data_IF_551763564340
#
_entry.id   IF_551763564340
#
_cell.length_a   1.000
_cell.length_b   1.000
_cell.length_c   1.000
_cell.angle_alpha   90.00
_cell.angle_beta   90.00
_cell.angle_gamma   90.00
#
_symmetry.space_group_name_H-M   'P 1'
#
loop_
_entity.id
_entity.type
_entity.pdbx_description
1 polymer ?
#
# COMPACT_ATOMS: atom_id res chain seq x y z
N UNK A 1 0.87 16.72 45.10
CA UNK A 1 0.02 16.52 43.72
C UNK A 1 0.93 16.08 42.86
N UNK A 2 1.36 14.61 42.93
CA UNK A 2 2.42 14.71 41.43
C UNK A 2 1.59 14.46 40.52
N UNK A 3 1.96 15.63 39.16
CA UNK A 3 1.17 15.65 37.85
C UNK A 3 1.89 14.42 37.04
N UNK A 4 0.75 13.68 36.72
CA UNK A 4 0.70 12.49 35.53
C UNK A 4 1.44 13.12 34.15
N UNK A 5 2.69 12.74 33.97
CA UNK A 5 3.23 12.66 32.97
C UNK A 5 2.35 12.34 31.98
N UNK A 6 1.47 12.61 31.08
CA UNK A 6 1.19 11.97 29.76
C UNK A 6 2.77 11.69 28.34
N UNK A 7 2.86 10.50 27.95
CA UNK A 7 3.83 10.30 27.09
C UNK A 7 2.77 10.68 25.78
N UNK A 8 3.00 11.59 25.07
CA UNK A 8 2.94 12.02 23.58
C UNK A 8 3.37 11.40 22.70
N UNK A 9 4.27 10.90 23.10
CA UNK A 9 5.07 9.66 21.95
C UNK A 9 3.80 8.97 21.03
N UNK A 10 4.06 9.23 19.56
CA UNK A 10 3.54 8.15 18.85
C UNK A 10 3.88 6.79 18.76
N UNK A 11 3.48 5.99 19.77
CA UNK A 11 3.81 4.55 20.01
C UNK A 11 3.76 4.03 18.34
N UNK A 12 4.90 3.56 18.18
CA UNK A 12 5.42 2.92 16.87
C UNK A 12 4.59 2.14 16.59
N UNK A 13 3.77 1.45 15.69
CA UNK A 13 3.15 0.18 15.42
C UNK A 13 3.99 -0.80 15.07
N UNK A 14 3.63 -1.98 15.51
CA UNK A 14 4.10 -3.29 15.51
C UNK A 14 3.58 -4.45 14.78
N UNK A 15 4.85 -5.03 13.84
CA UNK A 15 4.11 -6.15 13.03
C UNK A 15 5.14 -7.30 13.13
N UNK A 16 3.99 -8.58 12.38
CA UNK A 16 4.66 -9.59 12.20
C UNK A 16 4.30 -9.63 10.53
N UNK A 17 5.89 -10.23 9.95
CA UNK A 17 5.20 -10.20 8.20
C UNK A 17 5.05 -11.70 8.32
N UNK A 18 4.37 -12.19 6.78
CA UNK A 18 4.02 -13.52 6.93
C UNK A 18 4.22 -13.89 4.94
N UNK A 19 4.89 -14.54 5.07
CA UNK A 19 4.70 -15.26 3.66
C UNK A 19 4.58 -16.96 3.10
N UNK A 20 3.75 -17.08 2.02
CA UNK A 20 3.65 -18.33 2.08
C UNK A 20 4.97 -18.82 0.24
N UNK A 21 5.46 -20.03 0.39
CA UNK A 21 6.37 -19.90 -0.51
C UNK A 21 6.00 -21.32 -1.34
N UNK A 22 5.73 -20.91 -2.47
CA UNK A 22 4.89 -21.93 -3.29
C UNK A 22 6.27 -22.83 -4.27
N UNK A 23 5.76 -24.07 -4.57
CA UNK A 23 6.96 -25.01 -4.91
C UNK A 23 7.66 -24.48 -6.32
N UNK A 24 7.11 -23.31 -6.58
CA UNK A 24 8.20 -22.95 -7.61
C UNK A 24 8.86 -21.45 -7.04
N UNK A 25 8.69 -21.06 -6.19
CA UNK A 25 9.65 -20.37 -5.57
C UNK A 25 10.99 -20.99 -5.09
N UNK A 26 12.23 -20.47 -5.38
CA UNK A 26 13.51 -20.97 -4.58
C UNK A 26 13.07 -20.11 -3.41
N UNK A 27 14.12 -20.56 -2.40
CA UNK A 27 14.12 -20.20 -0.67
C UNK A 27 14.92 -18.88 -0.78
N UNK A 28 16.15 -18.89 -1.11
CA UNK A 28 16.46 -17.33 -1.64
C UNK A 28 15.35 -16.04 -2.57
N UNK A 29 14.48 -16.55 -2.97
CA UNK A 29 13.63 -15.10 -3.62
C UNK A 29 12.16 -15.24 -2.08
N UNK A 30 11.96 -16.19 -1.96
CA UNK A 30 10.84 -16.21 -0.44
C UNK A 30 11.32 -15.13 0.55
N UNK A 31 12.76 -15.36 0.71
CA UNK A 31 13.64 -14.25 1.67
C UNK A 31 13.93 -12.86 1.17
N UNK A 32 14.32 -12.34 -0.30
CA UNK A 32 14.63 -11.58 -0.80
C UNK A 32 12.69 -10.74 -0.10
N UNK A 33 11.64 -11.27 -1.10
CA UNK A 33 10.76 -11.25 -1.00
C UNK A 33 9.93 -10.15 0.71
N UNK A 34 10.29 -11.31 1.34
CA UNK A 34 9.99 -10.75 2.86
C UNK A 34 11.05 -9.78 3.39
N UNK A 35 12.71 -9.41 3.07
CA UNK A 35 13.68 -8.62 3.24
C UNK A 35 12.81 -6.87 2.51
N UNK A 36 12.17 -7.07 1.46
CA UNK A 36 11.69 -6.20 0.60
C UNK A 36 10.61 -5.66 1.30
N UNK A 37 9.47 -6.94 2.11
CA UNK A 37 8.18 -6.54 2.58
C UNK A 37 8.34 -5.84 4.26
N UNK A 38 9.85 -6.18 4.38
CA UNK A 38 10.02 -5.35 6.18
C UNK A 38 10.57 -4.07 5.13
N UNK A 39 11.45 -3.78 4.71
CA UNK A 39 11.48 -2.57 4.14
C UNK A 39 10.51 -1.21 3.24
N UNK A 40 9.10 -2.12 3.33
CA UNK A 40 8.01 -1.33 3.12
C UNK A 40 7.47 -1.02 4.66
N UNK A 41 7.46 -1.84 5.19
CA UNK A 41 6.67 -1.81 6.63
C UNK A 41 7.49 -0.63 7.65
N UNK A 42 8.64 -0.82 7.40
CA UNK A 42 9.49 0.50 8.21
C UNK A 42 9.31 2.04 7.43
N UNK A 43 9.41 1.66 5.73
CA UNK A 43 8.54 2.97 4.92
C UNK A 43 7.66 3.65 5.53
N UNK A 44 6.43 2.51 6.15
CA UNK A 44 5.15 2.69 6.74
C UNK A 44 5.57 3.12 8.14
N UNK A 45 6.36 3.40 8.62
CA UNK A 45 6.71 3.66 10.24
C UNK A 45 6.36 2.53 11.30
N UNK A 46 6.14 0.94 10.50
CA UNK A 46 6.15 -0.10 11.28
C UNK A 46 7.10 -1.13 11.79
N UNK A 47 7.63 -1.40 12.94
CA UNK A 47 8.59 -2.14 13.51
C UNK A 47 7.97 -3.02 13.04
N UNK A 48 9.13 -4.09 12.58
CA UNK A 48 9.18 -5.98 12.51
C UNK A 48 9.24 -6.17 13.42
N UNK A 49 8.52 -7.48 13.82
CA UNK A 49 8.91 -7.97 14.97
C UNK A 49 9.40 -9.84 15.13
N UNK A 50 8.69 -10.27 14.08
CA UNK A 50 9.10 -11.63 13.39
C UNK A 50 8.52 -11.59 11.85
N UNK A 51 9.61 -12.35 11.22
CA UNK A 51 8.65 -13.23 9.89
C UNK A 51 8.73 -14.28 9.91
N UNK A 52 7.21 -14.81 9.31
CA UNK A 52 7.19 -16.54 9.50
C UNK A 52 6.84 -16.82 7.65
N UNK A 53 7.45 -17.88 7.66
CA UNK A 53 7.22 -18.37 6.25
C UNK A 53 6.24 -19.54 6.32
N UNK A 54 5.54 -20.12 5.32
CA UNK A 54 5.50 -21.54 5.32
C UNK A 54 5.90 -21.98 3.67
N UNK A 55 6.04 -23.71 4.14
CA UNK A 55 6.24 -24.12 2.75
C UNK A 55 4.39 -24.23 2.50
N UNK A 56 3.92 -24.09 1.10
CA UNK A 56 2.67 -24.86 0.82
C UNK A 56 2.89 -25.19 -0.83
N UNK A 57 1.89 -26.36 -1.29
CA UNK A 57 1.70 -25.99 -2.62
C UNK A 57 0.76 -25.32 -3.11
N UNK A 58 -0.19 -24.87 -2.50
CA UNK A 58 -0.96 -23.44 -2.75
C UNK A 58 -1.45 -22.74 -1.33
N UNK A 59 -1.44 -21.82 -1.19
CA UNK A 59 -1.90 -21.25 -0.19
C UNK A 59 -3.40 -21.19 0.10
N UNK A 60 -3.77 -21.32 1.72
CA UNK A 60 -4.63 -22.17 2.22
C UNK A 60 -6.44 -20.85 1.85
N UNK A 61 -7.41 -21.31 1.34
CA UNK A 61 -8.20 -20.64 0.55
C UNK A 61 -9.16 -19.55 1.93
N UNK A 62 -9.22 -20.32 3.23
CA UNK A 62 -9.66 -19.61 4.14
C UNK A 62 -8.54 -18.69 4.96
N UNK A 63 -7.40 -18.85 4.97
CA UNK A 63 -6.15 -18.55 5.89
C UNK A 63 -5.01 -17.75 5.60
N UNK A 64 -5.03 -18.35 3.61
CA UNK A 64 -3.65 -18.39 3.06
C UNK A 64 -3.04 -19.01 3.90
N UNK A 65 -2.78 -19.17 5.36
CA UNK A 65 -1.48 -19.93 5.99
C UNK A 65 -2.41 -20.96 6.44
N UNK A 66 -1.67 -22.44 6.31
CA UNK A 66 -2.42 -23.43 7.23
C UNK A 66 -2.65 -23.12 8.71
N UNK A 67 -3.54 -24.00 9.42
CA UNK A 67 -4.06 -23.87 10.73
C UNK A 67 -3.24 -23.90 11.79
N UNK A 68 -2.37 -24.22 11.91
CA UNK A 68 -0.81 -24.87 12.51
C UNK A 68 0.15 -23.76 12.93
N UNK A 69 0.20 -23.06 11.41
CA UNK A 69 0.50 -21.95 11.28
C UNK A 69 0.16 -20.55 12.17
N UNK A 70 -1.28 -20.76 11.17
CA UNK A 70 -1.99 -19.32 12.11
C UNK A 70 -2.07 -19.66 13.47
N UNK A 71 -1.99 -20.43 13.94
CA UNK A 71 -2.42 -20.74 15.82
C UNK A 71 -0.39 -20.27 16.14
N UNK A 72 0.26 -20.76 16.01
CA UNK A 72 2.14 -19.92 16.10
C UNK A 72 2.15 -18.84 15.60
N UNK A 73 1.31 -17.86 14.85
CA UNK A 73 1.26 -16.52 14.70
C UNK A 73 0.46 -16.30 16.15
N UNK A 74 -0.72 -16.39 16.14
CA UNK A 74 -1.58 -16.12 17.15
C UNK A 74 -1.10 -16.17 18.27
N UNK A 75 -0.26 -17.10 18.59
CA UNK A 75 0.60 -17.25 19.95
C UNK A 75 1.61 -16.20 20.48
N UNK A 76 2.04 -16.19 19.10
CA UNK A 76 2.92 -14.83 19.33
C UNK A 76 2.79 -13.52 19.44
N UNK A 77 1.52 -13.45 18.38
CA UNK A 77 0.79 -12.14 18.82
C UNK A 77 0.02 -11.95 20.36
N UNK A 78 -0.24 -12.58 20.33
CA UNK A 78 -0.94 -12.52 21.86
C UNK A 78 0.25 -12.47 23.40
N UNK A 79 1.39 -13.09 23.12
CA UNK A 79 2.67 -12.84 23.70
C UNK A 79 3.49 -11.89 23.45
N UNK A 80 3.69 -11.35 22.66
CA UNK A 80 4.26 -10.16 22.45
C UNK A 80 3.38 -8.80 21.90
N UNK A 81 2.00 -8.76 21.80
CA UNK A 81 0.96 -7.54 21.47
C UNK A 81 1.39 -6.89 20.78
N UNK A 82 1.19 -7.83 19.22
CA UNK A 82 1.53 -7.13 18.04
C UNK A 82 0.02 -6.57 17.88
N UNK A 83 0.54 -5.53 17.02
CA UNK A 83 -0.62 -4.61 16.70
C UNK A 83 -0.99 -5.21 14.79
N UNK A 84 -0.15 -5.58 14.41
CA UNK A 84 -0.51 -5.59 12.73
C UNK A 84 -0.16 -6.88 12.52
N UNK A 85 -0.36 -7.71 11.87
CA UNK A 85 0.11 -8.93 10.62
C UNK A 85 0.17 -8.47 8.82
N UNK A 86 0.95 -8.60 8.44
CA UNK A 86 1.09 -8.13 7.27
C UNK A 86 1.57 -9.46 6.00
N UNK A 87 0.41 -9.34 5.22
CA UNK A 87 1.17 -10.62 4.35
C UNK A 87 1.51 -10.24 3.18
N UNK A 88 2.81 -10.96 2.64
CA UNK A 88 3.39 -10.34 1.66
C UNK A 88 2.47 -10.69 -0.25
N UNK A 89 1.77 -11.61 0.05
CA UNK A 89 0.84 -11.77 -1.07
C UNK A 89 -1.12 -10.85 -0.65
N UNK A 90 -1.86 -10.67 -2.29
CA UNK A 90 -2.75 -10.11 -1.78
C UNK A 90 -3.74 -11.19 -1.56
N UNK A 91 -4.60 -10.99 0.06
CA UNK A 91 -5.40 -11.64 0.41
C UNK A 91 -6.80 -11.34 -0.65
N UNK A 92 -7.69 -12.24 -0.48
CA UNK A 92 -9.26 -12.39 -0.66
C UNK A 92 -9.43 -11.62 0.49
N UNK A 93 -10.65 -11.00 0.18
CA UNK A 93 -11.56 -10.61 1.38
C UNK A 93 -12.31 -11.46 2.15
N UNK A 94 -12.15 -12.95 2.22
CA UNK A 94 -12.56 -13.92 2.96
C UNK A 94 -10.91 -13.88 3.72
N UNK A 95 -10.37 -14.23 2.99
CA UNK A 95 -9.40 -14.80 4.00
C UNK A 95 -8.74 -13.43 4.39
N UNK A 96 -9.19 -12.24 4.98
CA UNK A 96 -8.53 -11.15 5.61
C UNK A 96 -10.06 -11.08 6.96
N UNK A 97 -10.80 -11.61 6.39
CA UNK A 97 -11.64 -11.57 7.55
C UNK A 97 -11.45 -12.51 8.53
N UNK A 98 -11.34 -13.47 7.77
CA UNK A 98 -11.24 -15.51 8.72
C UNK A 98 -9.60 -15.11 10.14
N UNK A 99 -8.74 -14.40 8.87
CA UNK A 99 -7.82 -14.20 9.60
C UNK A 99 -7.88 -12.92 10.95
N UNK A 100 -8.47 -11.93 10.63
CA UNK A 100 -8.81 -10.91 11.60
C UNK A 100 -9.43 -11.55 12.92
N UNK A 101 -10.64 -12.15 12.92
CA UNK A 101 -11.05 -13.51 13.27
C UNK A 101 -10.63 -14.32 13.93
N UNK A 102 -9.68 -14.90 13.48
CA UNK A 102 -8.55 -15.97 14.50
C UNK A 102 -7.48 -15.47 15.02
N UNK A 103 -7.11 -13.98 14.63
CA UNK A 103 -5.83 -13.46 15.05
C UNK A 103 -6.11 -12.57 16.09
N UNK A 104 -7.53 -11.65 16.07
CA UNK A 104 -8.12 -10.79 16.75
C UNK A 104 -7.19 -9.53 16.29
N UNK A 105 -5.89 -8.97 15.51
CA UNK A 105 -5.47 -7.66 15.08
C UNK A 105 -5.72 -7.58 14.01
N UNK A 106 -5.08 -6.56 13.32
CA UNK A 106 -5.42 -5.79 11.91
C UNK A 106 -4.81 -6.48 10.97
N UNK A 107 -5.39 -6.87 9.57
CA UNK A 107 -4.78 -7.60 8.90
C UNK A 107 -4.52 -6.78 7.14
N UNK A 108 -3.61 -6.63 6.97
CA UNK A 108 -2.85 -5.87 5.98
C UNK A 108 -2.04 -7.10 4.92
N UNK A 109 -2.21 -6.69 4.01
CA UNK A 109 -1.16 -7.28 2.59
C UNK A 109 -0.67 -6.39 2.30
N UNK A 110 0.65 -7.12 1.14
CA UNK A 110 1.27 -6.01 0.74
C UNK A 110 0.58 -4.89 -0.49
N UNK A 111 -0.36 -5.30 -1.38
CA UNK A 111 -1.34 -3.97 -1.74
C UNK A 111 -1.87 -2.77 -0.87
N UNK A 112 -1.92 -3.35 0.18
CA UNK A 112 -2.37 -2.15 0.98
C UNK A 112 -1.38 -1.09 1.80
N UNK A 113 -0.45 -1.70 1.94
CA UNK A 113 0.90 -1.57 2.65
C UNK A 113 1.24 -0.08 1.71
N UNK A 114 1.24 -0.71 0.00
CA UNK A 114 1.66 0.14 -0.74
C UNK A 114 0.92 1.25 -0.55
N UNK A 115 -0.30 1.01 -0.77
CA UNK A 115 -1.41 2.00 -0.76
C UNK A 115 -1.07 3.03 -0.09
N UNK A 116 -0.80 2.43 1.61
CA UNK A 116 -0.79 3.35 2.81
C UNK A 116 0.33 4.17 2.68
N UNK A 117 1.77 3.84 1.98
CA UNK A 117 2.88 4.60 1.85
C UNK A 117 2.64 5.76 0.99
N UNK A 118 1.72 4.79 -0.10
CA UNK A 118 1.33 6.33 -1.47
C UNK A 118 0.73 7.16 -0.89
N UNK A 119 -0.12 6.91 0.49
CA UNK A 119 -1.41 8.03 0.79
C UNK A 119 -0.07 9.27 1.74
N UNK A 120 0.94 9.07 2.03
CA UNK A 120 1.74 9.65 3.14
C UNK A 120 2.61 10.54 2.08
N UNK A 121 2.97 9.93 1.33
CA UNK A 121 3.62 10.44 0.25
C UNK A 121 2.90 11.13 -1.24
N UNK A 122 2.08 11.08 -1.36
CA UNK A 122 0.95 11.92 -2.33
C UNK A 122 1.11 13.42 -1.74
N UNK A 123 2.15 14.51 -2.34
CA UNK A 123 2.18 15.57 -2.44
C UNK A 123 1.11 16.45 -2.97
N UNK A 124 0.98 16.38 -4.90
CA UNK A 124 0.21 16.96 -5.71
C UNK A 124 -1.30 16.69 -5.47
N UNK A 125 -2.13 17.39 -5.99
CA UNK A 125 -3.30 17.10 -5.86
C UNK A 125 -3.79 16.03 -6.86
N UNK A 126 -3.20 16.02 -7.95
CA UNK A 126 -3.06 14.65 -8.93
C UNK A 126 -2.60 13.34 -8.29
N UNK A 127 -1.45 13.36 -7.92
CA UNK A 127 -0.89 11.94 -7.15
C UNK A 127 -2.11 11.39 -6.12
N UNK A 128 -2.81 12.56 -4.95
CA UNK A 128 -3.47 12.67 -4.26
C UNK A 128 -4.71 11.84 -4.55
N UNK A 129 -5.52 12.22 -5.68
CA UNK A 129 -6.49 11.54 -6.56
C UNK A 129 -6.14 10.18 -7.49
N UNK A 130 -5.09 10.25 -7.60
CA UNK A 130 -4.66 8.68 -7.63
C UNK A 130 -4.50 7.39 -6.99
N UNK A 131 -4.20 7.97 -5.81
CA UNK A 131 -3.93 7.35 -4.67
C UNK A 131 -5.08 6.97 -3.98
N UNK A 132 -6.30 7.94 -3.50
CA UNK A 132 -7.55 7.83 -3.39
C UNK A 132 -8.27 6.86 -4.41
N UNK A 133 -8.34 7.23 -5.64
CA UNK A 133 -8.69 6.09 -6.68
C UNK A 133 -8.45 4.98 -6.57
N UNK A 134 -7.17 4.14 -6.02
CA UNK A 134 -6.68 3.32 -6.36
C UNK A 134 -6.92 2.29 -4.68
N UNK A 135 -6.91 3.33 -4.05
CA UNK A 135 -7.56 2.73 -2.25
C UNK A 135 -8.56 2.69 -2.59
N UNK A 136 -10.10 3.61 -3.25
CA UNK A 136 -11.19 3.55 -3.16
C UNK A 136 -11.44 1.76 -3.89
N UNK A 137 -11.00 1.87 -5.14
CA UNK A 137 -11.40 0.40 -6.10
C UNK A 137 -10.79 -0.36 -5.29
N UNK A 138 -9.35 -0.23 -4.49
CA UNK A 138 -9.36 -1.70 -3.82
C UNK A 138 -10.16 -2.04 -2.35
N UNK A 139 -10.76 -1.31 -1.82
CA UNK A 139 -11.79 -1.40 -0.49
C UNK A 139 -13.22 -2.16 -1.36
N UNK A 140 -13.71 -1.19 -2.59
CA UNK A 140 -14.96 -1.39 -2.96
C UNK A 140 -15.40 -2.92 -3.08
N UNK A 141 -14.46 -3.93 -3.33
CA UNK A 141 -14.95 -5.40 -3.19
C UNK A 141 -14.68 -6.05 -1.56
N UNK A 142 -14.19 -5.59 -1.04
CA UNK A 142 -13.90 -5.74 0.63
C UNK A 142 -14.77 -5.38 1.66
N UNK A 143 -15.77 -4.31 0.75
CA UNK A 143 -16.55 -3.73 2.12
C UNK A 143 -18.06 -4.51 2.30
N UNK A 144 -18.49 -5.41 1.37
CA UNK A 144 -19.65 -6.01 1.89
C UNK A 144 -19.21 -7.34 2.41
N UNK A 145 -18.46 -7.55 2.77
CA UNK A 145 -17.89 -8.68 4.35
C UNK A 145 -17.75 -8.22 5.23
N UNK A 146 -17.08 -6.96 5.48
CA UNK A 146 -16.99 -6.13 7.20
C UNK A 146 -18.54 -5.88 7.36
N UNK A 147 -19.44 -5.68 6.52
CA UNK A 147 -20.96 -4.98 7.44
C UNK A 147 -21.50 -6.29 8.14
N UNK A 148 -20.90 -7.48 7.66
CA UNK A 148 -22.07 -8.69 8.25
C UNK A 148 -21.44 -8.43 9.64
N UNK A 149 -20.38 -8.27 9.98
CA UNK A 149 -19.81 -7.75 11.63
C UNK A 149 -20.60 -6.60 12.11
N UNK A 150 -21.49 -5.86 11.73
CA UNK A 150 -22.05 -4.64 12.18
C UNK A 150 -23.27 -4.72 12.42
N UNK A 151 -23.91 -5.92 11.95
CA UNK A 151 -25.75 -6.23 11.48
C UNK A 151 -25.64 -7.00 12.57
N UNK A 152 -24.84 -7.54 13.29
CA UNK A 152 -24.75 -8.72 14.33
C UNK A 152 -25.31 -7.87 15.54
N UNK A 153 -24.83 -6.68 15.81
CA UNK A 153 -25.10 -6.05 17.26
C UNK A 153 -26.65 -5.42 17.04
N UNK A 154 -26.57 -5.28 16.14
CA UNK A 154 -28.48 -4.50 15.72
C UNK A 154 -29.42 -6.22 15.45
N UNK A 155 -29.92 -6.01 16.52
CA UNK A 155 -30.97 -7.40 16.89
C UNK A 155 -31.66 -7.83 16.39
N UNK A 156 -31.73 -9.38 16.09
CA UNK A 156 -32.04 -10.16 15.08
C UNK A 156 -33.76 -9.86 14.93
N UNK A 157 -34.84 -9.58 13.72
CA UNK A 157 -35.63 -10.34 13.28
C UNK A 157 -35.31 -10.61 11.77
N UNK A 158 -35.93 -12.08 11.23
CA UNK A 158 -35.85 -12.07 9.90
C UNK A 158 -36.88 -11.07 9.35
N UNK A 159 -36.41 -9.97 8.63
CA UNK A 159 -36.31 -9.87 7.17
C UNK A 159 -35.93 -9.70 6.18
N UNK A 160 -36.10 -10.01 5.13
CA UNK A 160 -35.08 -9.19 4.00
C UNK A 160 -35.27 -7.69 3.85
N UNK A 161 -34.32 -7.27 4.33
CA UNK A 161 -34.48 -5.79 4.48
C UNK A 161 -33.63 -4.51 5.43
N UNK A 162 -33.13 -3.62 5.39
CA UNK A 162 -32.63 -2.22 5.28
C UNK A 162 -31.09 -2.67 5.23
N UNK A 163 -30.46 -3.57 5.36
CA UNK A 163 -29.05 -3.70 5.47
C UNK A 163 -28.33 -3.64 4.15
N UNK A 164 -29.60 -4.72 3.28
CA UNK A 164 -29.00 -4.74 1.98
C UNK A 164 -29.20 -3.95 1.27
N UNK A 165 -30.17 -3.11 1.33
CA UNK A 165 -30.86 -1.75 0.77
C UNK A 165 -29.18 -0.72 0.85
N UNK A 166 -29.00 -0.86 2.44
CA UNK A 166 -27.55 0.49 2.95
C UNK A 166 -26.37 -0.09 2.07
N UNK A 167 -25.72 -1.23 2.29
CA UNK A 167 -24.71 -1.65 1.63
C UNK A 167 -24.58 -1.37 0.42
N UNK A 168 -26.06 -1.39 -0.68
CA UNK A 168 -25.77 -1.04 -2.04
C UNK A 168 -25.96 0.41 -1.95
N UNK A 169 -26.72 0.90 -1.18
CA UNK A 169 -26.47 2.36 -0.90
C UNK A 169 -24.91 3.16 -0.70
N UNK A 170 -23.85 2.29 0.22
CA UNK A 170 -22.76 2.88 0.04
C UNK A 170 -22.12 2.47 -0.95
N UNK A 171 -21.78 1.10 -1.53
CA UNK A 171 -21.50 0.91 -2.86
C UNK A 171 -21.57 1.95 -3.89
N UNK A 172 -23.04 2.37 -3.88
CA UNK A 172 -23.24 3.49 -5.20
C UNK A 172 -22.39 4.65 -4.73
N UNK A 173 -22.20 4.92 -3.86
CA UNK A 173 -21.52 6.14 -3.28
C UNK A 173 -20.50 5.95 -3.41
N UNK A 174 -19.65 4.86 -3.20
CA UNK A 174 -18.14 4.13 -3.66
C UNK A 174 -17.85 4.60 -4.87
N UNK A 175 -18.92 3.74 -5.61
CA UNK A 175 -18.78 3.32 -7.57
C UNK A 175 -19.10 5.57 -7.93
N UNK A 176 -19.51 6.00 -7.52
CA UNK A 176 -19.45 7.45 -8.18
C UNK A 176 -18.79 8.36 -7.73
N UNK A 177 -17.96 8.14 -6.55
CA UNK A 177 -16.89 8.56 -6.25
C UNK A 177 -15.95 8.22 -7.23
N UNK A 178 -15.82 6.75 -7.27
CA UNK A 178 -15.02 6.33 -8.52
C UNK A 178 -14.51 7.12 -9.93
N UNK A 179 -15.82 7.23 -10.37
CA UNK A 179 -16.15 7.92 -11.11
C UNK A 179 -16.12 9.40 -11.57
N UNK A 180 -16.55 9.84 -10.28
CA UNK A 180 -15.45 11.43 -10.44
C UNK A 180 -14.10 11.52 -10.20
N UNK A 181 -13.78 10.42 -9.81
CA UNK A 181 -11.92 10.87 -9.38
C UNK A 181 -11.65 10.48 -10.88
N UNK A 182 -12.16 9.33 -11.29
CA UNK A 182 -11.06 9.38 -12.79
C UNK A 182 -11.43 10.08 -13.98
N UNK A 183 -13.17 10.91 -13.99
CA UNK A 183 -13.11 12.06 -14.57
C UNK A 183 -12.09 13.77 -14.75
N UNK A 184 -12.22 13.64 -12.76
CA UNK A 184 -11.07 14.43 -12.84
C UNK A 184 -9.55 14.29 -13.24
N UNK A 185 -9.24 13.13 -13.16
CA UNK A 185 -7.77 13.14 -13.67
C UNK A 185 -7.93 12.80 -15.01
N UNK A 186 -8.73 12.28 -15.86
CA UNK A 186 -9.09 12.75 -17.33
C UNK A 186 -8.92 13.85 -17.67
N UNK A 187 -9.47 15.08 -17.48
CA UNK A 187 -9.40 16.49 -17.19
C UNK A 187 -7.64 16.93 -17.00
N UNK A 188 -7.19 16.71 -15.64
CA UNK A 188 -5.86 16.54 -15.59
C UNK A 188 -4.92 16.49 -16.78
N UNK A 189 -4.98 15.24 -17.13
CA UNK A 189 -4.50 14.76 -18.64
C UNK A 189 -4.73 15.34 -19.35
N UNK A 190 -5.91 15.67 -19.79
CA UNK A 190 -6.56 17.11 -21.08
C UNK A 190 -4.94 18.17 -20.78
N UNK A 191 -5.23 18.93 -19.95
CA UNK A 191 -4.34 20.18 -19.51
C UNK A 191 -2.40 19.61 -19.72
N UNK A 192 -2.17 18.80 -19.28
CA UNK A 192 -0.75 17.66 -19.23
C UNK A 192 -0.84 17.42 -21.12
N UNK A 193 -1.52 17.41 -21.95
CA UNK A 193 -0.94 17.00 -22.88
C UNK A 193 -0.79 18.06 -23.23
N UNK A 194 -1.49 19.12 -23.26
CA UNK A 194 -1.37 20.89 -23.86
C UNK A 194 -0.31 21.64 -23.80
N UNK A 195 0.02 21.15 -22.46
CA UNK A 195 1.76 21.80 -21.84
C UNK A 195 2.44 21.11 -22.28
N UNK A 196 2.62 19.71 -22.82
CA UNK A 196 3.53 18.65 -23.91
C UNK A 196 3.83 19.23 -25.07
N UNK A 197 2.79 20.06 -25.66
CA UNK A 197 2.23 20.34 -27.04
C UNK A 197 3.96 21.67 -27.20
N UNK A 198 4.21 22.04 -26.18
CA UNK A 198 4.99 23.63 -25.93
C UNK A 198 6.13 23.00 -26.20
N UNK A 199 6.72 21.95 -26.32
CA UNK A 199 8.19 21.40 -26.02
C UNK A 199 8.42 20.36 -27.15
N UNK A 200 8.19 20.63 -28.27
CA UNK A 200 8.14 19.63 -29.68
C UNK A 200 9.65 19.89 -29.81
N UNK A 201 10.31 19.50 -30.45
CA UNK A 201 12.12 19.22 -30.52
C UNK A 201 12.95 19.26 -29.27
N UNK A 202 12.88 18.77 -28.21
CA UNK A 202 13.93 18.50 -27.23
C UNK A 202 13.76 17.30 -27.03
N UNK A 203 14.65 16.35 -26.70
CA UNK A 203 15.29 15.10 -26.41
C UNK A 203 14.71 14.66 -24.44
N UNK A 204 14.46 13.69 -24.62
CA UNK A 204 13.54 13.00 -23.69
C UNK A 204 14.00 12.17 -22.70
N UNK A 205 14.63 11.47 -21.75
CA UNK A 205 14.94 11.03 -21.07
C UNK A 205 14.33 10.04 -19.70
N UNK A 206 14.15 9.33 -19.44
CA UNK A 206 13.42 9.05 -17.90
C UNK A 206 14.07 7.79 -17.44
N UNK A 207 14.50 7.81 -16.16
CA UNK A 207 14.93 6.94 -15.19
C UNK A 207 14.08 5.90 -15.27
N UNK A 208 14.44 4.72 -15.06
CA UNK A 208 13.81 3.49 -14.61
C UNK A 208 14.60 2.41 -14.12
N UNK A 209 13.71 1.97 -12.94
CA UNK A 209 14.51 0.86 -12.42
C UNK A 209 13.52 0.81 -11.25
N UNK A 210 13.95 -0.33 -9.95
CA UNK A 210 13.42 -0.34 -8.88
C UNK A 210 13.46 0.85 -7.63
N UNK A 211 12.36 0.75 -6.74
CA UNK A 211 12.48 1.49 -5.72
C UNK A 211 13.99 1.45 -4.98
N UNK A 212 14.48 2.19 -4.22
CA UNK A 212 16.37 2.60 -3.63
C UNK A 212 16.90 2.64 -4.68
N UNK A 213 16.79 1.44 -5.84
CA UNK A 213 18.10 1.95 -6.68
C UNK A 213 19.04 2.90 -7.17
N UNK A 214 19.05 3.92 -6.25
CA UNK A 214 19.98 5.01 -6.93
C UNK A 214 19.02 6.16 -8.09
N UNK A 215 17.96 5.89 -8.41
CA UNK A 215 17.56 6.76 -9.76
C UNK A 215 17.36 8.07 -9.60
N UNK A 216 16.81 8.38 -7.99
CA UNK A 216 17.04 10.22 -7.91
C UNK A 216 18.17 10.69 -7.28
N UNK A 217 18.95 9.65 -7.11
CA UNK A 217 20.60 9.81 -6.58
C UNK A 217 21.02 10.69 -7.85
N UNK A 218 20.77 9.79 -9.04
CA UNK A 218 21.35 9.82 -10.47
C UNK A 218 21.34 11.47 -10.58
N UNK A 219 19.69 11.39 -10.68
CA UNK A 219 18.90 12.63 -10.81
C UNK A 219 20.19 14.19 -10.46
N UNK A 220 19.53 14.02 -9.13
CA UNK A 220 20.75 14.85 -8.41
C UNK A 220 22.05 15.17 -9.01
N UNK A 221 22.91 14.33 -9.37
CA UNK A 221 23.82 14.48 -9.94
C UNK A 221 23.94 15.36 -11.25
N UNK A 222 22.96 15.06 -11.72
CA UNK A 222 22.81 15.70 -13.23
C UNK A 222 22.11 16.83 -13.46
N UNK A 223 21.50 16.87 -12.50
CA UNK A 223 20.59 18.05 -12.54
C UNK A 223 21.08 18.86 -11.67
N UNK A 224 22.28 18.84 -10.53
CA UNK A 224 22.77 19.50 -9.46
C UNK A 224 21.25 20.21 -8.62
N UNK A 225 20.10 19.44 -8.52
CA UNK A 225 19.28 19.95 -7.65
C UNK A 225 19.14 18.64 -6.45
N UNK A 226 18.23 19.52 -5.61
CA UNK A 226 17.59 18.89 -4.34
C UNK A 226 16.76 18.06 -4.27
N UNK A 227 16.47 16.88 -5.26
CA UNK A 227 15.45 16.05 -5.10
C UNK A 227 15.42 15.12 -4.31
N UNK A 228 14.81 15.04 -3.05
CA UNK A 228 14.94 14.25 -1.94
C UNK A 228 15.15 12.66 -2.50
N UNK A 229 16.08 12.66 -1.67
CA UNK A 229 16.97 11.03 -2.12
C UNK A 229 17.11 10.40 -0.54
N UNK A 230 16.07 9.80 0.05
CA UNK A 230 15.72 9.41 1.00
C UNK A 230 16.39 7.66 1.13
N UNK A 231 16.59 6.97 2.00
CA UNK A 231 16.82 5.18 2.36
C UNK A 231 15.42 4.72 2.23
N UNK A 232 14.38 5.30 1.60
CA UNK A 232 13.33 4.72 1.74
C UNK A 232 12.37 4.17 0.23
N UNK A 233 11.40 3.65 0.75
CA UNK A 233 9.94 2.93 -0.40
C UNK A 233 9.57 3.99 -0.52
N UNK A 234 9.53 4.33 -2.43
CA UNK A 234 8.49 5.02 -2.90
C UNK A 234 9.20 6.66 -2.53
N UNK A 235 10.92 6.85 -2.24
CA UNK A 235 11.02 8.43 -1.97
C UNK A 235 9.98 8.98 -3.18
N UNK A 236 9.95 8.90 -4.27
CA UNK A 236 9.49 9.78 -5.39
C UNK A 236 8.15 9.36 -5.87
N UNK A 237 6.95 9.73 -5.84
CA UNK A 237 5.67 9.53 -6.04
C UNK A 237 5.07 10.61 -7.31
N UNK A 238 5.77 11.79 -7.50
CA UNK A 238 5.47 12.37 -8.11
C UNK A 238 6.96 12.51 -9.39
N UNK A 239 6.80 12.39 -10.46
CA UNK A 239 7.11 12.48 -11.35
C UNK A 239 7.85 14.20 -11.37
N UNK A 240 9.75 13.89 -11.97
CA UNK A 240 9.95 15.59 -11.58
C UNK A 240 10.87 15.33 -13.05
N UNK A 241 10.62 16.69 -13.95
CA UNK A 241 10.69 17.01 -14.66
C UNK A 241 12.05 18.01 -14.43
N UNK A 242 13.50 17.62 -15.10
CA UNK A 242 14.29 18.75 -15.02
C UNK A 242 15.31 19.07 -16.72
N UNK A 243 15.56 19.95 -16.67
CA UNK A 243 16.31 20.18 -17.75
C UNK A 243 18.22 19.85 -17.89
N UNK A 244 18.45 19.55 -18.43
CA UNK A 244 20.18 18.85 -18.54
C UNK A 244 20.55 19.43 -19.71
N UNK A 245 21.68 19.92 -19.67
CA UNK A 245 22.81 20.19 -20.93
C UNK A 245 24.01 19.62 -20.53
N UNK A 246 23.95 18.55 -21.56
CA UNK A 246 25.69 17.53 -21.32
C UNK A 246 26.31 17.93 -23.03
N UNK A 247 27.94 18.19 -23.09
CA UNK A 247 28.04 18.84 -24.00
C UNK A 247 27.52 19.02 -25.03
N UNK A 248 26.90 20.81 -24.70
CA UNK A 248 25.91 21.45 -25.65
C UNK A 248 24.93 20.79 -26.31
N UNK A 249 24.23 19.58 -25.20
CA UNK A 249 23.03 18.80 -26.01
C UNK A 249 21.72 18.66 -24.76
N UNK A 250 20.82 19.72 -24.99
CA UNK A 250 19.99 19.76 -23.93
C UNK A 250 18.70 18.92 -24.13
N UNK A 251 18.66 18.18 -22.91
CA UNK A 251 17.68 17.27 -22.86
C UNK A 251 16.87 17.13 -21.50
N UNK A 252 15.48 16.71 -21.70
CA UNK A 252 14.55 16.43 -20.47
C UNK A 252 14.82 15.40 -19.52
N UNK A 253 15.31 15.15 -18.44
CA UNK A 253 15.21 14.06 -17.42
C UNK A 253 14.10 14.12 -16.64
N UNK A 254 13.65 12.87 -17.00
CA UNK A 254 12.11 12.55 -15.30
C UNK A 254 12.76 11.88 -14.97
N UNK A 255 12.64 11.46 -13.46
CA UNK A 255 12.69 10.63 -12.46
C UNK A 255 11.33 9.93 -12.36
N UNK A 256 11.19 8.57 -12.97
CA UNK A 256 9.69 7.87 -12.82
C UNK A 256 10.02 7.42 -11.25
N UNK A 257 8.45 7.00 -10.55
CA UNK A 257 7.90 5.80 -9.67
C UNK A 257 8.95 4.79 -10.16
N UNK A 258 9.57 4.21 -8.57
CA UNK A 258 10.39 3.12 -8.62
C UNK A 258 9.43 1.63 -8.58
#
# INVERSE_FOLDING_TARGET
>A
MKKQLFDTAKKQETAVLVAVQTQKQRDYQAKEYLDELEFLAETAGVKTLKKFTQKLERPDTRTFVGKGKLEDIRLYIEEYKVDTVIFDDELSPSQVRNIEQELNCKVLDRANLILDIFATRAQTATAKAQVELAQTQYILPRLTRMWTHLSKHQGGVGTRGPGESEIETDRRGIRNRISLLKERLAEIDKQNLTRRKNRDGVIRVALVGYTNVGKSTIMNLLTKSDVLAENKLFATLDSTVRKVVLDNTPFLLSDTVG
#
